data_IF_396630080907
#
_entry.id   IF_396630080907
#
_cell.length_a   1.000
_cell.length_b   1.000
_cell.length_c   1.000
_cell.angle_alpha   90.00
_cell.angle_beta   90.00
_cell.angle_gamma   90.00
#
_symmetry.space_group_name_H-M   'P 1'
#
loop_
_entity.id
_entity.type
_entity.pdbx_description
1 polymer ?
#
# COMPACT_ATOMS: atom_id res chain seq x y z
N UNK A 1 -14.09 -17.26 25.96
CA UNK A 1 -14.31 -17.15 25.17
C UNK A 1 -15.36 -16.14 24.70
N UNK A 2 -16.27 -16.14 25.10
CA UNK A 2 -17.63 -15.19 24.58
C UNK A 2 -18.08 -13.42 25.15
N UNK A 3 -17.35 -13.17 26.63
CA UNK A 3 -17.56 -12.09 27.32
C UNK A 3 -16.61 -10.67 26.10
N UNK A 4 -15.71 -11.21 25.54
CA UNK A 4 -15.09 -10.18 24.33
C UNK A 4 -15.58 -9.48 23.83
N UNK A 5 -16.61 -10.17 22.94
CA UNK A 5 -17.36 -9.37 22.06
C UNK A 5 -18.26 -8.39 22.36
N UNK A 6 -18.91 -7.98 23.86
CA UNK A 6 -19.65 -7.21 24.19
C UNK A 6 -19.07 -6.27 24.77
N UNK A 7 -17.60 -6.11 25.33
CA UNK A 7 -16.83 -5.34 25.64
C UNK A 7 -16.01 -4.41 23.92
N UNK A 8 -15.95 -5.01 23.25
CA UNK A 8 -15.56 -4.56 21.87
C UNK A 8 -16.34 -3.89 21.58
N UNK A 9 -17.99 -4.26 21.32
CA UNK A 9 -18.81 -3.40 20.67
C UNK A 9 -18.85 -2.19 21.67
N UNK A 10 -18.81 -2.26 22.80
CA UNK A 10 -19.03 -1.38 24.15
C UNK A 10 -17.58 0.04 23.44
N UNK A 11 -16.49 -0.54 23.37
CA UNK A 11 -15.83 -0.38 22.83
C UNK A 11 -15.73 0.98 21.64
N UNK A 12 -16.14 0.03 20.60
CA UNK A 12 -16.95 1.01 19.62
C UNK A 12 -17.91 1.84 20.04
N UNK A 13 -19.07 1.62 20.54
CA UNK A 13 -20.17 2.43 20.99
C UNK A 13 -19.37 3.71 21.26
N UNK A 14 -18.35 3.43 22.24
CA UNK A 14 -17.73 4.52 23.18
C UNK A 14 -16.72 5.91 21.93
N UNK A 15 -16.83 5.12 20.66
CA UNK A 15 -15.75 5.71 19.61
C UNK A 15 -16.90 6.64 19.06
N UNK A 16 -17.55 6.07 18.50
CA UNK A 16 -19.72 6.86 18.12
C UNK A 16 -19.09 8.28 18.60
N UNK A 17 -19.39 8.64 19.85
CA UNK A 17 -19.39 9.54 20.65
C UNK A 17 -18.22 11.02 20.52
N UNK A 18 -17.21 10.62 20.06
CA UNK A 18 -16.07 11.67 19.87
C UNK A 18 -16.60 11.69 18.05
N UNK A 19 -16.51 13.37 17.82
CA UNK A 19 -16.29 14.13 17.00
C UNK A 19 -15.22 13.80 15.99
N UNK A 20 -14.94 12.97 15.40
CA UNK A 20 -13.96 12.65 14.72
C UNK A 20 -13.69 13.57 13.35
N UNK A 21 -12.77 14.48 13.68
CA UNK A 21 -12.11 15.09 12.13
C UNK A 21 -11.77 13.97 10.88
N UNK A 22 -12.37 14.64 9.90
CA UNK A 22 -12.19 13.53 8.78
C UNK A 22 -10.78 13.69 8.74
N UNK A 23 -9.75 12.69 8.75
CA UNK A 23 -8.65 12.65 8.66
C UNK A 23 -8.47 11.72 6.83
N UNK A 24 -7.73 12.38 6.14
CA UNK A 24 -7.23 11.76 5.08
C UNK A 24 -6.03 10.62 5.25
N UNK A 25 -6.44 9.04 4.56
CA UNK A 25 -5.17 8.40 4.50
C UNK A 25 -5.11 8.05 3.18
N UNK A 26 -3.85 8.20 2.62
CA UNK A 26 -3.40 8.13 1.27
C UNK A 26 -2.86 6.67 0.80
N UNK A 27 -3.85 6.44 -0.10
CA UNK A 27 -3.39 5.02 -0.58
C UNK A 27 -1.79 4.33 -0.81
N UNK A 28 -1.68 3.39 0.11
CA UNK A 28 -0.23 2.56 0.07
C UNK A 28 0.22 2.69 1.71
N UNK A 29 -0.23 3.69 2.38
CA UNK A 29 -0.05 4.05 3.75
C UNK A 29 -0.33 2.52 4.77
N UNK A 30 0.53 2.48 5.62
CA UNK A 30 0.51 0.77 6.22
C UNK A 30 0.08 1.83 7.68
N UNK A 31 -1.09 0.70 8.14
CA UNK A 31 -1.30 0.89 9.62
C UNK A 31 -1.65 -0.83 10.07
N UNK A 32 -1.09 -0.54 11.48
CA UNK A 32 -1.76 -1.94 12.59
C UNK A 32 -2.69 -2.14 13.21
N UNK A 33 -3.56 -3.50 12.62
CA UNK A 33 -4.76 -4.03 12.92
C UNK A 33 -4.84 -3.70 14.91
N UNK A 34 -5.08 -3.08 15.20
CA UNK A 34 -5.28 -3.20 16.76
C UNK A 34 -6.62 -4.05 17.48
N UNK A 35 -7.53 -3.59 16.79
CA UNK A 35 -8.64 -4.37 17.09
C UNK A 35 -9.52 -4.72 15.69
N UNK A 36 -10.46 -6.10 15.83
CA UNK A 36 -11.39 -6.25 14.67
C UNK A 36 -12.56 -6.94 15.65
N UNK A 37 -13.41 -6.44 15.14
CA UNK A 37 -15.32 -6.81 15.18
C UNK A 37 -16.06 -7.44 14.39
N UNK A 38 -16.07 -8.40 13.76
CA UNK A 38 -17.42 -9.33 12.93
C UNK A 38 -18.54 -8.59 12.55
N UNK A 39 -18.66 -7.67 11.50
CA UNK A 39 -19.69 -7.14 11.31
C UNK A 39 -20.04 -5.63 12.34
N UNK A 40 -19.12 -4.87 12.86
CA UNK A 40 -18.42 -4.14 13.07
C UNK A 40 -17.83 -3.07 12.31
N UNK A 41 -16.80 -3.22 12.23
CA UNK A 41 -15.45 -2.81 11.65
C UNK A 41 -14.16 -2.85 12.44
N UNK A 42 -13.49 -2.21 11.64
CA UNK A 42 -11.71 -2.62 12.57
C UNK A 42 -11.34 -0.89 12.98
N UNK A 43 -10.16 -1.03 14.21
CA UNK A 43 -9.84 0.15 14.45
C UNK A 43 -8.08 -0.26 14.01
N UNK A 44 -7.62 0.75 13.43
CA UNK A 44 -6.34 0.50 12.62
C UNK A 44 -5.77 1.57 13.11
N UNK A 45 -4.11 1.75 13.95
CA UNK A 45 -3.45 2.56 14.02
C UNK A 45 -2.39 3.22 12.60
N UNK A 46 -2.22 3.94 12.16
CA UNK A 46 -1.53 4.70 11.45
C UNK A 46 -0.40 5.25 12.14
N UNK A 47 0.92 5.29 11.06
CA UNK A 47 1.92 6.19 11.93
C UNK A 47 1.94 7.52 11.34
N UNK A 48 1.72 8.50 12.11
CA UNK A 48 1.63 9.91 11.82
C UNK A 48 0.61 10.52 11.60
N UNK A 49 -0.81 9.61 11.96
CA UNK A 49 -1.94 10.02 11.80
C UNK A 49 -2.77 9.58 13.14
N UNK A 50 -2.87 8.71 13.52
CA UNK A 50 -3.24 8.33 14.50
C UNK A 50 -4.61 6.97 14.54
N UNK A 51 -4.85 6.67 15.51
CA UNK A 51 -5.81 5.38 15.76
C UNK A 51 -7.32 6.08 15.08
N UNK A 52 -7.64 5.08 14.20
CA UNK A 52 -9.07 5.36 13.11
C UNK A 52 -10.00 4.35 12.63
N UNK A 53 -11.12 4.49 12.47
CA UNK A 53 -11.76 3.28 12.75
C UNK A 53 -12.34 3.26 11.39
N UNK A 54 -12.56 2.04 11.28
CA UNK A 54 -13.49 1.35 10.02
C UNK A 54 -14.08 0.80 9.57
N UNK A 55 -15.67 1.11 9.35
CA UNK A 55 -16.53 -0.21 9.28
C UNK A 55 -16.81 -0.99 8.39
N UNK A 56 -17.91 -1.97 8.17
CA UNK A 56 -18.15 -2.87 7.90
C UNK A 56 -18.82 -2.38 6.80
N UNK A 57 -20.19 -2.22 7.03
CA UNK A 57 -21.05 -1.63 6.71
C UNK A 57 -21.54 0.21 7.24
N UNK A 58 -21.17 1.07 6.49
CA UNK A 58 -21.84 2.21 6.23
C UNK A 58 -22.97 2.76 4.98
N UNK A 59 -23.88 3.05 5.68
CA UNK A 59 -25.04 3.12 4.57
C UNK A 59 -25.14 3.58 3.03
N UNK A 60 -23.19 4.43 3.12
CA UNK A 60 -22.85 4.77 1.88
C UNK A 60 -21.94 4.41 1.44
N UNK A 61 -21.00 3.48 2.25
CA UNK A 61 -19.39 2.86 1.53
C UNK A 61 -19.06 1.82 2.84
N UNK A 62 -18.15 0.94 1.70
CA UNK A 62 -17.82 -0.27 2.66
C UNK A 62 -16.56 0.51 2.36
N UNK A 63 -15.95 0.93 3.70
CA UNK A 63 -14.50 1.25 4.12
C UNK A 63 -13.48 -0.11 4.29
N UNK A 64 -14.08 -1.06 4.41
CA UNK A 64 -13.55 -1.80 4.95
C UNK A 64 -12.56 -2.52 3.25
N UNK A 65 -13.32 -2.33 2.37
CA UNK A 65 -12.91 -2.93 1.27
C UNK A 65 -11.82 -2.12 0.17
N UNK A 66 -11.69 -1.21 0.80
CA UNK A 66 -10.33 -0.60 0.65
C UNK A 66 -8.89 -0.55 1.20
N UNK A 67 -9.26 -1.73 2.75
CA UNK A 67 -8.04 -2.00 3.12
C UNK A 67 -7.62 -3.29 2.35
N UNK A 68 -6.97 -3.52 2.35
CA UNK A 68 -5.57 -4.63 2.12
C UNK A 68 -4.85 -5.27 3.07
N UNK A 69 -4.24 -6.43 3.21
CA UNK A 69 -3.25 -7.55 3.78
C UNK A 69 -2.25 -6.57 3.03
N UNK A 70 -1.18 -6.12 4.38
CA UNK A 70 -0.09 -5.36 4.40
C UNK A 70 1.08 -6.60 4.45
N UNK A 71 0.98 -7.59 3.91
CA UNK A 71 2.43 -8.44 4.31
C UNK A 71 3.46 -8.69 3.28
N UNK A 72 2.62 -8.10 1.32
CA UNK A 72 3.33 -8.03 1.08
C UNK A 72 2.47 -6.55 -0.06
N UNK A 73 3.49 -5.88 -0.52
CA UNK A 73 3.19 -4.78 -1.26
C UNK A 73 3.53 -4.80 -3.06
N UNK A 74 2.91 -4.43 -4.02
CA UNK A 74 2.94 -4.61 -5.22
C UNK A 74 4.34 -3.11 -5.13
N UNK A 75 5.80 -3.20 -6.57
CA UNK A 75 6.51 -2.24 -6.34
C UNK A 75 5.60 -0.41 -6.59
N UNK A 76 4.46 -0.08 -7.39
CA UNK A 76 3.58 1.07 -7.32
C UNK A 76 3.32 1.17 -6.37
N UNK A 77 2.45 0.24 -5.33
CA UNK A 77 1.94 0.95 -3.97
C UNK A 77 3.50 1.01 -2.80
N UNK A 78 4.34 0.89 -3.14
CA UNK A 78 5.45 1.35 -2.03
C UNK A 78 6.10 2.37 -2.93
N UNK A 79 5.73 3.31 -3.96
CA UNK A 79 6.78 4.29 -4.18
C UNK A 79 6.09 5.56 -3.17
N UNK A 80 6.84 6.38 -2.86
CA UNK A 80 6.79 7.40 -2.12
C UNK A 80 7.69 6.67 -0.64
N UNK A 81 7.40 5.48 -0.01
CA UNK A 81 8.09 4.57 1.01
C UNK A 81 9.35 4.09 0.76
N UNK A 82 9.94 4.27 2.01
CA UNK A 82 11.43 3.46 2.05
C UNK A 82 11.17 2.42 2.98
N UNK A 83 12.22 1.09 2.96
CA UNK A 83 12.27 0.31 3.33
C UNK A 83 13.61 -0.02 4.29
N UNK A 84 13.56 -0.47 5.59
CA UNK A 84 15.06 -0.98 5.91
C UNK A 84 15.54 -2.20 5.66
N UNK A 85 14.87 -3.04 5.42
CA UNK A 85 15.25 -4.49 4.96
C UNK A 85 14.22 -4.67 3.27
N UNK A 86 14.44 -4.48 2.53
CA UNK A 86 13.24 -5.04 1.27
C UNK A 86 14.06 -6.31 0.87
N UNK A 87 12.98 -7.10 0.89
CA UNK A 87 12.53 -8.42 -0.41
C UNK A 87 11.66 -8.40 -0.95
N UNK A 88 12.26 -8.61 -2.23
CA UNK A 88 11.75 -8.13 -3.53
C UNK A 88 11.55 -9.59 -4.39
N UNK A 89 10.20 -9.98 -4.93
CA UNK A 89 10.18 -10.93 -5.97
C UNK A 89 10.05 -10.43 -7.58
N UNK A 90 11.01 -10.89 -8.10
CA UNK A 90 10.93 -10.76 -9.94
C UNK A 90 10.55 -12.31 -10.87
N UNK A 91 9.14 -12.01 -11.19
CA UNK A 91 9.21 -13.76 -11.76
C UNK A 91 8.54 -12.77 -13.61
N UNK A 92 9.03 -13.91 -14.45
CA UNK A 92 8.88 -13.47 -15.84
C UNK A 92 8.16 -13.73 -16.66
N UNK A 93 6.97 -14.19 -16.09
CA UNK A 93 5.35 -13.97 -15.58
C UNK A 93 4.48 -12.93 -15.68
N UNK A 94 5.72 -12.18 -15.37
CA UNK A 94 4.81 -10.85 -14.87
C UNK A 94 5.83 -9.42 -16.03
N UNK A 95 6.36 -10.06 -17.65
CA UNK A 95 7.13 -9.39 -17.49
C UNK A 95 6.81 -7.97 -18.78
N UNK A 96 5.22 -7.92 -18.94
CA UNK A 96 4.87 -6.73 -18.90
C UNK A 96 4.89 -5.24 -17.86
N UNK A 97 5.43 -5.84 -17.06
CA UNK A 97 5.86 -4.85 -15.66
C UNK A 97 7.49 -4.57 -15.83
N UNK A 98 8.00 -5.71 -16.28
CA UNK A 98 9.63 -5.75 -16.24
C UNK A 98 9.97 -4.35 -17.07
N UNK A 99 10.71 -3.83 -16.46
CA UNK A 99 11.53 -2.62 -17.52
C UNK A 99 12.33 -2.11 -16.36
N UNK A 100 14.07 -1.53 -16.95
CA UNK A 100 14.86 -0.63 -16.08
C UNK A 100 14.06 0.03 -15.33
N UNK A 101 13.05 0.97 -15.48
CA UNK A 101 12.92 1.80 -14.57
C UNK A 101 11.86 0.97 -13.37
N UNK A 102 11.22 -0.04 -13.33
CA UNK A 102 10.53 -0.81 -12.59
C UNK A 102 11.40 -1.64 -11.84
N UNK A 103 12.52 -2.09 -12.28
CA UNK A 103 13.64 -2.71 -11.30
C UNK A 103 14.33 -1.58 -10.46
N UNK A 104 14.63 -0.20 -10.98
CA UNK A 104 15.21 0.71 -10.41
C UNK A 104 13.91 1.45 -9.06
N UNK A 105 12.99 1.60 -9.57
CA UNK A 105 11.93 2.21 -8.69
C UNK A 105 11.81 0.99 -7.31
N UNK A 106 11.82 -0.40 -7.69
CA UNK A 106 11.89 -1.03 -6.31
C UNK A 106 13.07 -1.42 -6.00
N UNK A 107 14.21 -1.56 -6.50
CA UNK A 107 15.65 -1.23 -5.62
C UNK A 107 15.93 0.18 -4.76
N UNK A 108 15.58 1.37 -4.98
CA UNK A 108 15.90 2.23 -4.82
C UNK A 108 14.53 2.92 -3.76
N UNK A 109 13.82 1.98 -3.06
CA UNK A 109 12.81 1.38 -2.01
C UNK A 109 13.41 1.22 -0.54
N UNK A 110 14.91 0.55 -0.67
CA UNK A 110 15.66 0.18 -0.02
C UNK A 110 16.44 0.94 0.57
N UNK A 111 17.17 1.10 1.91
CA UNK A 111 17.27 2.08 3.24
C UNK A 111 18.52 1.21 3.20
N UNK A 112 18.79 0.05 3.44
CA UNK A 112 19.72 -0.86 4.45
C UNK A 112 20.15 -1.75 3.74
N UNK A 113 18.92 -2.87 3.19
CA UNK A 113 19.22 -4.25 2.53
C UNK A 113 18.40 -5.02 2.07
N UNK A 114 18.85 -4.88 0.44
CA UNK A 114 17.57 -5.77 -0.15
C UNK A 114 17.99 -7.50 -0.47
N UNK A 115 17.26 -7.95 -0.55
CA UNK A 115 17.04 -9.61 -0.81
C UNK A 115 16.11 -9.46 -1.77
N UNK A 116 17.04 -10.07 -3.25
CA UNK A 116 16.04 -10.37 -4.63
C UNK A 116 16.17 -11.89 -5.17
N UNK A 117 14.93 -12.17 -4.38
CA UNK A 117 14.34 -13.30 -5.38
C UNK A 117 14.25 -13.19 -6.79
N UNK A 118 14.50 -13.42 -7.62
CA UNK A 118 14.37 -13.47 -9.15
C UNK A 118 14.83 -14.51 -10.30
N UNK A 119 13.76 -14.57 -11.01
CA UNK A 119 14.51 -15.55 -12.46
C UNK A 119 15.81 -14.85 -13.27
N UNK A 120 16.27 -15.88 -13.55
CA UNK A 120 17.77 -14.36 -14.23
C UNK A 120 17.08 -13.94 -15.62
N UNK A 121 16.12 -14.83 -16.10
CA UNK A 121 15.34 -14.26 -17.24
C UNK A 121 14.68 -12.81 -17.29
N UNK A 122 13.84 -12.67 -16.12
CA UNK A 122 13.16 -11.66 -15.64
C UNK A 122 14.25 -10.42 -15.39
N UNK A 123 15.02 -10.43 -14.40
CA UNK A 123 16.51 -9.77 -14.35
C UNK A 123 17.14 -8.80 -15.90
N UNK A 124 17.76 -9.66 -16.32
CA UNK A 124 17.95 -9.62 -18.03
C UNK A 124 16.97 -8.71 -19.12
N UNK A 125 15.89 -9.63 -18.46
CA UNK A 125 14.78 -8.65 -19.59
C UNK A 125 14.78 -7.37 -19.22
N UNK A 126 14.04 -6.89 -17.57
CA UNK A 126 14.26 -5.98 -17.07
C UNK A 126 15.46 -5.17 -17.79
N UNK A 127 16.41 -4.96 -17.10
CA UNK A 127 17.69 -4.53 -17.87
C UNK A 127 17.73 -4.43 -18.76
N UNK A 128 17.60 -4.85 -19.86
CA UNK A 128 17.15 -4.53 -21.30
C UNK A 128 15.81 -3.59 -21.78
N UNK A 129 14.56 -3.76 -21.53
CA UNK A 129 13.48 -3.07 -21.33
C UNK A 129 13.63 -1.85 -20.73
N UNK A 130 13.38 -0.78 -21.72
CA UNK A 130 13.59 0.68 -21.53
C UNK A 130 12.38 1.23 -21.78
N UNK A 131 11.14 1.27 -21.20
CA UNK A 131 9.70 1.65 -21.44
C UNK A 131 9.89 3.03 -21.14
N UNK A 132 10.95 3.83 -20.56
CA UNK A 132 10.96 5.35 -20.50
C UNK A 132 11.10 5.92 -22.08
N UNK A 133 11.66 5.54 -23.30
CA UNK A 133 12.17 6.16 -24.27
C UNK A 133 10.24 6.03 -24.79
N UNK A 134 9.79 5.48 -24.70
CA UNK A 134 8.14 5.31 -25.53
C UNK A 134 7.12 6.18 -24.81
N UNK A 135 7.70 6.93 -24.17
CA UNK A 135 6.36 8.01 -23.31
C UNK A 135 6.67 8.99 -24.37
N UNK A 136 5.68 9.62 -25.00
CA UNK A 136 5.59 10.73 -25.17
C UNK A 136 5.59 11.94 -24.73
N UNK A 137 6.37 13.09 -24.54
CA UNK A 137 6.05 14.23 -23.34
C UNK A 137 5.94 15.18 -24.45
N UNK A 138 5.05 16.07 -24.33
CA UNK A 138 4.58 16.97 -25.14
C UNK A 138 5.36 18.37 -24.71
N UNK A 139 5.96 18.51 -23.60
CA UNK A 139 6.70 19.80 -23.36
C UNK A 139 7.63 19.82 -24.65
N UNK A 140 8.02 18.64 -25.22
CA UNK A 140 8.85 19.30 -26.51
C UNK A 140 8.22 20.38 -27.35
N UNK A 141 6.57 19.91 -27.50
CA UNK A 141 6.01 20.76 -28.50
C UNK A 141 5.63 22.05 -27.98
N UNK A 142 5.95 22.25 -26.66
CA UNK A 142 5.55 23.91 -26.15
C UNK A 142 6.90 24.73 -25.73
N UNK A 143 7.85 23.79 -25.93
CA UNK A 143 9.79 24.81 -25.90
C UNK A 143 10.09 25.15 -27.43
N UNK A 144 9.34 24.76 -28.50
CA UNK A 144 9.37 25.22 -29.70
C UNK A 144 8.58 26.21 -30.35
N UNK A 145 7.86 26.54 -29.30
CA UNK A 145 7.44 28.27 -29.61
C UNK A 145 7.53 29.12 -28.27
#
# INVERSE_FOLDING_TARGET
GYSDFQDVANGFALLEDKTFEETEVFNGTFGEIIECASGVGMLIKFEGVGELVFYEHTQKTNEIGIIDLGYAISCHRSQGSGFKTLVGALSFSDYMLLSRQFLYTMLTRTINQCFLFAETSAVHYSIKTDKGKTRKCFISEFLEH
#
